data_IF_580491342622
#
_entry.id   IF_580491342622
#
_cell.length_a   1.000
_cell.length_b   1.000
_cell.length_c   1.000
_cell.angle_alpha   90.00
_cell.angle_beta   90.00
_cell.angle_gamma   90.00
#
_symmetry.space_group_name_H-M   'P 1'
#
loop_
_entity.id
_entity.type
_entity.pdbx_description
1 polymer ?
#
# COMPACT_ATOMS: atom_id res chain seq x y z
N UNK A 1 -18.78 14.53 2.79
CA UNK A 1 -17.31 14.89 2.40
C UNK A 1 -16.34 13.67 1.78
N UNK A 2 -15.46 13.57 0.90
CA UNK A 2 -14.50 12.49 1.04
C UNK A 2 -13.57 12.66 1.52
N UNK A 3 -12.92 11.66 2.31
CA UNK A 3 -11.52 12.18 2.59
C UNK A 3 -10.64 12.11 1.91
N UNK A 4 -9.39 12.80 2.59
CA UNK A 4 -8.50 12.42 0.99
C UNK A 4 -8.02 11.99 1.21
N UNK A 5 -7.51 11.38 0.02
CA UNK A 5 -6.09 9.94 0.03
C UNK A 5 -5.02 9.70 1.41
N UNK A 6 -5.30 8.77 1.59
CA UNK A 6 -3.92 8.71 2.91
C UNK A 6 -3.04 7.59 2.48
N UNK A 7 -1.49 7.99 3.09
CA UNK A 7 -0.95 7.17 2.51
C UNK A 7 -0.60 5.34 3.11
N UNK A 8 -0.53 4.37 2.62
CA UNK A 8 -0.39 2.95 2.91
C UNK A 8 0.95 2.59 3.22
N UNK A 9 1.74 2.39 1.61
CA UNK A 9 2.87 1.85 1.71
C UNK A 9 3.82 1.91 0.36
N UNK A 10 4.76 1.52 0.20
CA UNK A 10 5.90 2.37 -1.03
C UNK A 10 6.68 0.51 -1.16
N UNK A 11 6.68 0.31 -2.01
CA UNK A 11 7.73 -0.34 -3.49
C UNK A 11 8.60 0.17 -3.59
N UNK A 12 9.92 0.27 -3.73
CA UNK A 12 10.96 1.02 -4.36
C UNK A 12 11.93 -0.91 -4.30
N UNK A 13 12.84 -0.30 -6.01
CA UNK A 13 13.80 -1.35 -6.43
C UNK A 13 15.04 -1.42 -5.36
N UNK A 14 15.48 0.23 -4.61
CA UNK A 14 16.71 0.37 -4.53
C UNK A 14 16.48 0.49 -2.41
N UNK A 15 15.17 0.51 -2.01
CA UNK A 15 15.27 0.22 -0.59
C UNK A 15 13.92 -0.50 0.21
N UNK A 16 14.02 -0.53 1.54
CA UNK A 16 13.56 -1.42 2.19
C UNK A 16 11.51 -0.92 2.08
N UNK A 17 10.65 -1.80 2.82
CA UNK A 17 9.17 -1.75 3.01
C UNK A 17 8.94 -0.43 3.35
N UNK A 18 8.81 0.37 2.82
CA UNK A 18 7.67 1.52 3.42
C UNK A 18 6.55 1.48 4.08
N UNK A 19 5.89 1.39 5.21
CA UNK A 19 4.78 1.11 5.60
C UNK A 19 4.41 2.45 6.40
N UNK A 20 3.55 3.22 6.17
CA UNK A 20 2.83 3.63 7.75
C UNK A 20 2.39 3.32 8.37
N UNK A 21 2.82 3.28 10.15
CA UNK A 21 2.84 2.79 11.34
C UNK A 21 1.35 2.28 11.60
N UNK A 22 0.36 2.70 10.46
CA UNK A 22 -1.21 2.14 10.92
C UNK A 22 -1.01 0.91 10.05
N UNK A 23 -0.66 0.54 9.41
CA UNK A 23 -1.22 -0.31 8.44
C UNK A 23 0.45 -1.40 8.38
N UNK A 24 1.11 -1.44 9.23
CA UNK A 24 2.18 -2.16 9.60
C UNK A 24 1.72 -3.44 10.04
N UNK A 25 2.57 -4.86 9.78
CA UNK A 25 1.90 -6.31 9.61
C UNK A 25 0.62 -6.72 8.84
N UNK A 26 -0.52 -5.93 8.86
CA UNK A 26 -1.37 -6.08 7.82
C UNK A 26 -1.27 -6.11 6.45
N UNK A 27 -0.79 -5.19 5.99
CA UNK A 27 -0.78 -4.40 4.40
C UNK A 27 0.94 -4.73 3.80
N UNK A 28 0.82 -6.08 2.71
CA UNK A 28 2.01 -5.84 2.71
C UNK A 28 2.26 -5.63 1.08
N UNK A 29 3.11 -5.28 0.24
CA UNK A 29 3.06 -5.49 -1.19
C UNK A 29 4.82 -6.46 -1.88
N UNK A 30 4.61 -6.35 -2.64
CA UNK A 30 6.13 -7.02 -3.06
C UNK A 30 6.26 -6.76 -4.42
N UNK A 31 7.57 -5.91 -4.73
CA UNK A 31 7.25 -5.73 -6.47
C UNK A 31 7.64 -6.86 -6.99
N UNK A 32 7.11 -6.87 -8.39
CA UNK A 32 7.93 -7.98 -9.62
C UNK A 32 8.00 -7.32 -10.30
N UNK A 33 7.99 -7.75 -11.81
CA UNK A 33 8.67 -7.02 -13.23
C UNK A 33 8.16 -5.81 -13.18
N UNK A 34 6.49 -6.33 -13.44
CA UNK A 34 5.69 -5.41 -14.08
C UNK A 34 4.37 -4.70 -13.36
N UNK A 35 4.18 -5.44 -11.93
CA UNK A 35 3.37 -5.10 -11.20
C UNK A 35 3.56 -4.86 -9.56
N UNK A 36 2.34 -4.25 -8.91
CA UNK A 36 2.37 -4.14 -7.42
C UNK A 36 1.73 -4.82 -6.89
N UNK A 37 1.20 -6.33 -6.48
CA UNK A 37 0.56 -7.00 -5.51
C UNK A 37 0.19 -6.14 -3.70
N UNK A 38 -1.13 -5.77 -4.08
CA UNK A 38 -1.49 -5.47 -2.22
C UNK A 38 -1.68 -6.20 -1.48
N UNK A 39 -1.33 -6.91 -1.10
CA UNK A 39 -1.64 -7.87 0.17
C UNK A 39 -2.35 -7.58 1.35
N UNK A 40 -3.13 -7.67 2.01
CA UNK A 40 -3.49 -7.52 3.07
C UNK A 40 -4.65 -8.61 3.92
N UNK A 41 -4.16 -8.50 4.85
CA UNK A 41 -4.55 -9.72 5.89
C UNK A 41 -5.09 -9.17 6.93
N UNK A 42 -5.74 -10.21 7.72
CA UNK A 42 -6.67 -9.79 9.13
C UNK A 42 -8.21 -8.22 8.25
N UNK A 43 -8.47 -8.22 7.26
CA UNK A 43 -9.27 -7.51 6.91
C UNK A 43 -10.57 -6.98 7.71
N UNK A 44 -10.68 -5.89 7.89
CA UNK A 44 -11.96 -5.05 8.40
C UNK A 44 -12.61 -4.27 7.95
N UNK A 45 -14.05 -4.13 8.15
CA UNK A 45 -14.91 -3.30 7.73
C UNK A 45 -14.53 -1.99 7.77
N UNK A 46 -13.58 -0.92 8.88
CA UNK A 46 -13.11 0.03 8.22
C UNK A 46 -12.03 0.15 7.59
N UNK A 47 -11.36 -0.64 7.25
CA UNK A 47 -10.47 -0.96 5.68
C UNK A 47 -11.20 -0.32 4.06
N UNK A 48 -12.74 -0.22 4.86
CA UNK A 48 -13.76 -0.18 3.48
C UNK A 48 -13.05 1.32 2.75
N UNK A 49 -12.34 0.72 1.65
CA UNK A 49 -12.03 2.81 0.79
C UNK A 49 -11.82 2.08 -0.64
N UNK A 50 -11.34 3.40 -1.63
CA UNK A 50 -10.87 2.80 -2.82
C UNK A 50 -9.47 3.05 -3.00
N UNK A 51 -8.96 2.01 -3.50
CA UNK A 51 -7.26 1.92 -3.13
C UNK A 51 -6.81 2.22 -4.43
N UNK A 52 -5.87 3.14 -4.22
CA UNK A 52 -4.83 3.81 -5.59
C UNK A 52 -3.64 3.26 -5.46
N UNK A 53 -3.13 2.69 -6.99
CA UNK A 53 -1.70 2.30 -6.86
C UNK A 53 -1.44 3.68 -7.25
N UNK A 54 -0.20 4.22 -6.92
CA UNK A 54 0.51 5.66 -7.69
C UNK A 54 1.90 5.25 -7.81
N UNK A 55 2.17 5.15 -9.13
CA UNK A 55 3.12 5.05 -9.44
C UNK A 55 4.40 6.27 -10.37
N UNK A 56 5.92 6.45 -9.87
CA UNK A 56 6.57 7.35 -10.07
C UNK A 56 7.83 6.90 -10.47
N UNK A 57 8.22 7.76 -12.14
CA UNK A 57 8.83 7.33 -13.08
C UNK A 57 9.90 7.48 -12.05
N UNK A 58 11.47 6.24 -12.73
CA UNK A 58 12.88 6.41 -11.73
C UNK A 58 13.83 6.85 -12.37
#
# INVERSE_FOLDING_TARGET
ANDLPRYILRRDKYGGADNDAQFQKRFDSKLSSDSVPLMIQDVRVSDSAVYYCALKPT
#
